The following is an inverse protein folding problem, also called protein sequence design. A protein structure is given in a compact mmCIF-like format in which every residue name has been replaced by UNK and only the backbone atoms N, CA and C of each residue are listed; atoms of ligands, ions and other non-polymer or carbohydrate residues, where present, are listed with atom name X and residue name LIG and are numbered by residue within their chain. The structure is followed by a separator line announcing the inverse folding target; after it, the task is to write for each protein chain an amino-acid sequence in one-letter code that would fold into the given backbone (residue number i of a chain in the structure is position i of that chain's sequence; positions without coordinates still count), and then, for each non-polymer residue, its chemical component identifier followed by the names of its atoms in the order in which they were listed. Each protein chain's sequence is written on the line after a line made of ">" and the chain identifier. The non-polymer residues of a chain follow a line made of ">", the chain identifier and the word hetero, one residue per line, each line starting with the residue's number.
data_IF_407869886820
#
_entry.id   IF_407869886820
#
_cell.length_a   1.000
_cell.length_b   1.000
_cell.length_c   1.000
_cell.angle_alpha   90.00
_cell.angle_beta   90.00
_cell.angle_gamma   90.00
#
_symmetry.space_group_name_H-M   'P 1'
#
loop_
_entity.id
_entity.type
_entity.pdbx_description
1 polymer ?
#
# COMPACT_ATOMS: atom_id res chain seq x y z
N UNK A 1 37.62 -15.33 -78.44
CA UNK A 1 37.69 -14.22 -79.48
C UNK A 1 36.16 -13.50 -78.86
N UNK A 2 36.25 -12.07 -78.09
CA UNK A 2 35.23 -11.22 -77.91
C UNK A 2 34.87 -10.16 -79.69
N UNK A 3 34.04 -10.03 -80.36
CA UNK A 3 33.53 -8.70 -78.82
C UNK A 3 31.72 -8.66 -79.67
N UNK A 4 30.72 -8.21 -78.20
CA UNK A 4 30.03 -6.91 -78.68
C UNK A 4 28.37 -7.60 -79.25
N UNK A 5 27.25 -7.17 -79.05
CA UNK A 5 26.88 -5.17 -78.84
C UNK A 5 25.25 -5.40 -78.50
N UNK A 6 24.91 -4.27 -77.80
CA UNK A 6 23.61 -3.57 -77.80
C UNK A 6 22.44 -4.87 -77.70
N UNK A 7 21.35 -4.58 -76.61
CA UNK A 7 20.38 -3.48 -76.79
C UNK A 7 19.73 -3.90 -74.99
N UNK A 8 20.13 -2.26 -74.65
CA UNK A 8 19.10 -1.71 -73.82
C UNK A 8 17.63 -1.91 -73.61
N UNK A 9 16.85 -2.56 -72.85
CA UNK A 9 15.79 -2.21 -72.28
C UNK A 9 15.33 -2.18 -70.81
N UNK A 10 15.41 -0.89 -70.56
CA UNK A 10 15.35 0.32 -70.01
C UNK A 10 13.72 -0.40 -69.04
N UNK A 11 14.12 -0.90 -67.81
CA UNK A 11 13.16 -1.31 -66.77
C UNK A 11 13.41 -0.17 -65.76
N UNK A 12 12.80 0.35 -66.05
CA UNK A 12 12.16 1.74 -64.83
C UNK A 12 11.47 0.38 -63.49
N UNK A 13 12.63 0.29 -62.63
CA UNK A 13 11.96 0.53 -61.41
C UNK A 13 11.83 1.33 -60.86
N UNK A 14 10.80 1.74 -60.86
CA UNK A 14 10.52 3.12 -59.53
C UNK A 14 10.89 2.81 -58.20
N UNK A 15 11.43 2.84 -57.87
CA UNK A 15 11.70 2.96 -56.09
C UNK A 15 10.80 3.61 -55.85
N UNK A 16 9.13 3.35 -55.21
CA UNK A 16 8.87 3.89 -54.40
C UNK A 16 9.18 3.92 -52.76
N UNK A 17 9.71 4.70 -52.53
CA UNK A 17 10.01 5.34 -51.72
C UNK A 17 8.87 6.17 -50.71
N UNK A 18 8.64 4.97 -50.03
CA UNK A 18 7.32 5.11 -48.75
C UNK A 18 8.31 5.98 -48.10
N UNK A 19 8.42 7.12 -47.24
CA UNK A 19 8.13 7.76 -45.69
C UNK A 19 7.86 6.42 -45.40
N UNK A 20 7.75 5.88 -44.56
CA UNK A 20 7.11 5.18 -43.13
C UNK A 20 7.72 6.30 -42.17
N UNK A 21 6.59 7.46 -42.31
CA UNK A 21 6.44 8.18 -41.30
C UNK A 21 6.33 7.27 -40.09
N UNK A 22 6.91 7.33 -39.18
CA UNK A 22 6.84 6.46 -38.09
C UNK A 22 6.01 7.30 -37.34
N UNK A 23 5.02 7.52 -37.13
CA UNK A 23 3.94 8.24 -35.84
C UNK A 23 4.59 8.20 -34.86
N UNK A 24 5.91 9.12 -34.44
CA UNK A 24 6.51 9.34 -33.46
C UNK A 24 4.91 9.76 -32.27
N UNK A 25 3.83 9.09 -31.84
CA UNK A 25 3.07 9.45 -30.93
C UNK A 25 3.81 10.68 -30.02
N UNK A 26 2.97 12.45 -30.09
CA UNK A 26 3.40 13.63 -29.69
C UNK A 26 3.58 13.14 -28.41
N UNK A 27 4.40 13.29 -27.21
CA UNK A 27 4.63 13.30 -25.85
C UNK A 27 3.14 14.21 -25.67
N UNK A 28 2.88 13.67 -24.59
CA UNK A 28 1.41 14.64 -23.62
C UNK A 28 1.98 15.75 -22.90
N UNK A 29 1.13 16.57 -23.50
CA UNK A 29 1.03 17.57 -22.44
C UNK A 29 0.61 17.78 -21.04
N UNK A 30 1.60 17.86 -20.25
CA UNK A 30 1.36 17.65 -19.13
C UNK A 30 0.57 18.61 -17.89
N UNK A 31 -0.03 18.21 -17.52
CA UNK A 31 -0.61 18.98 -16.02
C UNK A 31 -0.17 19.13 -14.50
N UNK A 32 0.22 20.44 -14.33
CA UNK A 32 1.00 20.24 -13.04
C UNK A 32 0.25 19.83 -11.99
N UNK A 33 -0.75 20.56 -12.22
CA UNK A 33 -1.27 20.32 -10.65
C UNK A 33 -2.16 18.45 -10.80
N UNK A 34 -2.09 18.25 -11.51
CA UNK A 34 -2.90 16.44 -11.95
C UNK A 34 -1.56 15.68 -11.45
N UNK A 35 -0.26 16.25 -11.93
CA UNK A 35 0.54 15.14 -11.38
C UNK A 35 1.28 15.87 -9.85
N UNK A 36 1.55 16.93 -9.39
CA UNK A 36 1.05 16.81 -8.13
C UNK A 36 0.91 15.67 -6.95
N UNK A 37 -0.92 15.69 -7.65
CA UNK A 37 -1.70 14.81 -7.20
C UNK A 37 -1.36 13.85 -6.98
N UNK A 38 -1.39 12.79 -8.54
CA UNK A 38 -0.79 11.45 -8.85
C UNK A 38 0.48 11.35 -8.13
N UNK A 39 1.73 12.40 -8.03
CA UNK A 39 2.90 12.05 -7.06
C UNK A 39 2.66 11.32 -5.86
N UNK A 40 1.38 12.24 -5.11
CA UNK A 40 1.18 11.38 -3.44
C UNK A 40 0.33 10.60 -3.62
N UNK A 41 -0.55 10.70 -4.55
CA UNK A 41 -1.52 9.23 -4.34
C UNK A 41 -0.71 7.84 -4.79
N UNK A 42 0.58 8.05 -5.50
CA UNK A 42 0.91 6.73 -5.94
C UNK A 42 2.63 6.32 -5.36
N UNK A 43 2.55 7.04 -4.16
CA UNK A 43 4.00 6.87 -3.24
C UNK A 43 5.20 7.21 -3.73
N UNK A 44 4.92 8.22 -4.76
CA UNK A 44 6.45 8.44 -5.19
C UNK A 44 7.47 8.89 -4.29
N UNK A 45 6.52 10.03 -3.43
CA UNK A 45 7.09 10.47 -2.14
C UNK A 45 7.59 9.84 -1.34
N UNK A 46 7.74 8.57 -1.18
CA UNK A 46 8.22 7.76 -0.02
C UNK A 46 9.70 7.81 -0.54
N UNK A 47 9.90 7.36 -1.20
CA UNK A 47 11.77 7.60 -2.12
C UNK A 47 12.00 8.79 -2.75
N UNK A 48 11.63 9.69 -2.90
CA UNK A 48 11.74 11.03 -3.83
C UNK A 48 11.24 12.36 -3.11
N UNK A 49 10.79 12.16 -2.12
CA UNK A 49 10.85 13.26 -1.47
C UNK A 49 9.12 14.18 -1.60
N UNK A 50 8.38 14.27 -0.97
CA UNK A 50 6.72 15.00 -0.83
C UNK A 50 7.09 16.10 -2.13
N UNK A 51 8.26 16.92 -2.22
CA UNK A 51 8.13 18.11 -3.38
C UNK A 51 9.19 17.56 -4.44
N UNK A 52 9.90 16.05 -4.73
CA UNK A 52 10.83 15.35 -5.52
C UNK A 52 12.37 16.13 -4.85
N UNK A 53 12.33 16.39 -3.84
CA UNK A 53 13.85 16.91 -3.24
C UNK A 53 14.74 15.63 -3.09
N UNK A 54 14.47 14.06 -3.59
CA UNK A 54 15.11 12.83 -2.88
C UNK A 54 14.64 12.64 -1.74
N UNK A 55 15.05 11.34 -1.26
CA UNK A 55 15.60 10.85 0.08
C UNK A 55 16.20 9.39 -0.35
N UNK A 56 15.59 8.89 -0.14
CA UNK A 56 16.06 7.20 -0.56
C UNK A 56 16.09 7.31 -1.81
N UNK A 57 15.57 7.59 -2.74
CA UNK A 57 15.71 7.48 -4.08
C UNK A 57 16.48 9.16 -4.46
N UNK A 58 16.66 9.46 -5.96
CA UNK A 58 17.24 10.60 -6.29
C UNK A 58 16.45 11.62 -6.44
N UNK A 59 17.13 12.84 -6.08
CA UNK A 59 16.32 14.38 -6.18
C UNK A 59 15.40 14.38 -7.56
N UNK A 60 14.68 14.73 -7.90
CA UNK A 60 13.87 15.01 -9.16
C UNK A 60 13.57 15.69 -9.17
N UNK A 61 13.64 17.22 -8.51
CA UNK A 61 12.90 18.62 -8.21
C UNK A 61 13.88 19.59 -9.31
N UNK A 62 13.08 20.03 -10.11
CA UNK A 62 13.72 20.79 -11.18
C UNK A 62 14.73 19.85 -12.55
N UNK A 63 14.88 18.94 -12.18
CA UNK A 63 15.91 18.30 -12.84
C UNK A 63 15.13 18.31 -14.38
N UNK A 64 15.86 18.34 -15.18
CA UNK A 64 15.51 18.47 -16.93
C UNK A 64 15.23 17.13 -17.85
N UNK A 65 14.79 16.21 -17.13
CA UNK A 65 14.62 15.13 -17.99
C UNK A 65 13.99 15.24 -18.90
N UNK A 66 13.86 14.64 -20.09
CA UNK A 66 13.22 14.70 -21.23
C UNK A 66 12.44 13.55 -20.90
N UNK A 67 11.41 13.70 -20.93
CA UNK A 67 9.46 12.48 -20.88
C UNK A 67 9.89 11.40 -21.22
N UNK A 68 10.92 11.03 -22.68
CA UNK A 68 11.84 9.45 -22.57
C UNK A 68 12.34 9.26 -21.58
N UNK A 69 13.00 10.49 -21.16
CA UNK A 69 14.01 9.44 -20.00
C UNK A 69 13.29 9.44 -18.71
N UNK A 70 12.54 9.97 -18.47
CA UNK A 70 11.45 9.77 -17.17
C UNK A 70 10.63 8.65 -17.11
N UNK A 71 10.04 8.63 -18.15
CA UNK A 71 9.35 7.29 -18.65
C UNK A 71 10.12 5.90 -18.22
N UNK A 72 11.73 6.16 -19.14
CA UNK A 72 12.45 4.83 -19.11
C UNK A 72 12.73 4.36 -17.74
N UNK A 73 12.93 5.83 -16.73
CA UNK A 73 13.03 5.61 -15.52
C UNK A 73 12.37 4.71 -14.57
N UNK A 74 11.06 5.26 -15.00
CA UNK A 74 9.65 4.33 -14.23
C UNK A 74 9.74 2.98 -14.89
N UNK A 75 9.92 2.66 -16.00
CA UNK A 75 9.42 1.54 -16.50
C UNK A 75 10.54 0.21 -16.17
N UNK A 76 12.23 0.73 -16.54
CA UNK A 76 13.20 -0.26 -16.38
C UNK A 76 14.25 1.10 -15.33
N UNK A 77 13.63 0.75 -14.47
CA UNK A 77 15.07 1.86 -13.43
C UNK A 77 16.14 1.28 -13.20
N UNK A 78 17.52 2.03 -12.73
CA UNK A 78 18.34 1.47 -12.04
C UNK A 78 17.69 1.29 -10.48
N UNK A 79 19.21 0.63 -10.05
CA UNK A 79 18.80 0.72 -8.81
C UNK A 79 17.50 -0.40 -8.63
N UNK A 80 17.03 -0.52 -6.63
CA UNK A 80 16.44 -1.26 -6.25
C UNK A 80 14.65 -0.27 -6.34
N UNK A 81 14.68 0.80 -7.34
CA UNK A 81 13.48 1.07 -7.62
C UNK A 81 12.66 0.07 -8.13
N UNK A 82 11.47 0.00 -7.88
CA UNK A 82 10.67 -0.87 -8.63
C UNK A 82 10.18 -0.51 -9.87
N UNK A 83 10.07 -1.23 -11.15
CA UNK A 83 9.25 -1.05 -12.34
C UNK A 83 7.91 -0.57 -12.20
N UNK A 84 7.37 0.34 -13.04
CA UNK A 84 5.77 0.20 -13.05
C UNK A 84 5.36 0.27 -13.95
N UNK A 85 3.99 -0.41 -14.29
CA UNK A 85 3.21 -0.65 -15.74
C UNK A 85 2.75 0.70 -16.08
N UNK A 86 2.18 0.20 -17.24
CA UNK A 86 1.12 1.58 -17.99
C UNK A 86 -0.14 1.68 -17.44
N UNK A 87 -0.48 0.66 -16.55
CA UNK A 87 -1.67 0.70 -15.88
C UNK A 87 -1.77 1.19 -14.61
N UNK A 88 -0.57 1.26 -14.05
CA UNK A 88 -0.40 2.05 -12.70
C UNK A 88 0.22 3.23 -12.68
N UNK A 89 0.77 3.62 -14.03
CA UNK A 89 1.28 5.03 -14.22
C UNK A 89 1.10 5.29 -15.97
N UNK A 90 0.30 5.57 -16.78
CA UNK A 90 -0.16 5.76 -18.09
C UNK A 90 0.80 7.09 -18.36
N UNK A 91 1.02 7.24 -19.66
CA UNK A 91 1.54 8.52 -20.63
C UNK A 91 1.49 9.93 -20.00
N UNK A 92 0.16 10.00 -20.38
CA UNK A 92 -0.76 11.34 -19.26
C UNK A 92 0.07 11.30 -17.81
N UNK A 93 -0.26 10.25 -16.80
CA UNK A 93 0.00 10.93 -15.82
C UNK A 93 1.48 10.98 -15.63
N UNK A 94 2.45 10.02 -16.25
CA UNK A 94 3.93 10.76 -16.09
C UNK A 94 4.32 11.64 -17.03
N UNK A 95 3.65 12.30 -17.91
CA UNK A 95 3.96 13.80 -18.52
C UNK A 95 3.45 14.69 -17.56
N UNK A 96 2.06 14.40 -16.84
CA UNK A 96 1.68 15.36 -15.75
C UNK A 96 2.52 15.48 -14.38
N UNK A 97 3.23 14.57 -13.79
CA UNK A 97 4.15 14.54 -12.73
C UNK A 97 5.75 14.88 -13.25
N UNK A 98 5.83 14.83 -14.46
CA UNK A 98 6.88 15.34 -15.19
C UNK A 98 6.71 17.17 -15.01
N UNK A 99 5.50 17.62 -15.71
CA UNK A 99 5.47 18.67 -15.74
C UNK A 99 5.59 19.59 -14.55
N UNK A 100 4.94 18.43 -13.11
CA UNK A 100 5.14 19.45 -11.56
C UNK A 100 6.36 19.75 -11.54
N UNK A 101 7.66 18.00 -11.34
CA UNK A 101 8.63 18.32 -10.77
C UNK A 101 9.47 19.34 -11.68
N UNK A 102 9.41 19.35 -12.90
CA UNK A 102 9.94 20.91 -13.44
C UNK A 102 9.37 22.35 -12.85
N UNK A 103 8.55 22.35 -12.49
CA UNK A 103 8.19 23.51 -11.78
C UNK A 103 8.80 24.05 -9.86
N UNK A 104 9.38 22.76 -9.21
CA UNK A 104 9.93 22.95 -8.02
C UNK A 104 11.62 23.31 -8.37
N UNK A 105 12.00 23.61 -7.13
CA UNK A 105 13.65 24.03 -7.16
C UNK A 105 14.11 23.08 -7.22
N UNK A 106 15.75 23.16 -7.82
CA UNK A 106 16.50 22.01 -7.53
C UNK A 106 17.11 22.04 -5.92
N UNK A 107 17.26 20.91 -5.54
CA UNK A 107 17.88 21.11 -4.12
C UNK A 107 19.54 20.48 -4.50
N UNK A 108 20.23 21.15 -3.24
CA UNK A 108 22.08 20.92 -3.31
C UNK A 108 21.95 19.10 -2.74
N UNK A 109 21.36 19.00 -1.53
CA UNK A 109 21.03 17.37 -1.15
C UNK A 109 19.90 16.99 -1.01
N UNK A 110 20.11 15.84 -1.18
CA UNK A 110 18.61 15.06 -0.97
C UNK A 110 18.14 14.88 0.47
N UNK A 111 16.60 15.01 0.51
CA UNK A 111 16.19 15.26 2.06
C UNK A 111 16.62 13.53 2.85
N UNK A 112 16.23 13.88 3.94
CA UNK A 112 16.22 12.57 4.66
C UNK A 112 15.09 11.27 4.17
N UNK A 113 15.56 9.90 4.64
CA UNK A 113 15.24 8.88 4.26
C UNK A 113 14.19 8.99 5.43
N UNK A 114 12.43 8.13 4.63
CA UNK A 114 11.19 7.90 5.75
C UNK A 114 11.48 6.65 7.08
N UNK A 115 12.56 5.77 6.05
CA UNK A 115 12.97 5.54 7.55
C UNK A 115 14.41 4.73 7.38
N UNK A 116 15.22 5.56 8.49
CA UNK A 116 16.57 6.11 8.33
C UNK A 116 17.15 4.60 8.61
N UNK A 117 18.48 4.13 8.26
CA UNK A 117 18.67 3.38 8.66
C UNK A 117 20.03 3.42 9.69
N UNK A 118 19.34 2.88 10.85
CA UNK A 118 20.34 3.46 11.89
C UNK A 118 21.19 1.66 12.15
N UNK A 119 22.78 2.56 12.77
CA UNK A 119 24.00 1.18 12.74
C UNK A 119 23.94 0.02 13.49
N UNK A 120 22.82 0.51 14.41
CA UNK A 120 22.40 -0.68 15.41
C UNK A 120 21.41 -2.01 15.15
N UNK A 121 20.79 -2.00 13.69
CA UNK A 121 19.87 -2.45 13.34
C UNK A 121 20.09 -3.71 13.35
N UNK A 122 19.16 -4.64 13.48
CA UNK A 122 19.40 -6.32 12.99
C UNK A 122 19.65 -6.51 11.48
N UNK A 123 20.72 -7.33 11.18
CA UNK A 123 20.83 -7.67 9.89
C UNK A 123 19.74 -7.64 8.91
N UNK A 124 19.06 -8.33 9.09
CA UNK A 124 17.63 -8.63 7.61
C UNK A 124 16.84 -7.51 7.65
N UNK A 125 16.86 -6.51 9.21
CA UNK A 125 16.33 -5.34 8.82
C UNK A 125 17.51 -4.44 8.13
N UNK A 126 18.50 -4.23 8.46
CA UNK A 126 19.12 -3.38 7.69
C UNK A 126 19.08 -3.45 6.06
N UNK A 127 18.98 -4.81 5.82
CA UNK A 127 18.50 -5.58 4.25
C UNK A 127 16.86 -4.84 3.70
N UNK A 128 16.01 -5.09 4.51
CA UNK A 128 14.58 -4.44 4.31
C UNK A 128 14.67 -2.85 4.04
N UNK A 129 15.36 -2.22 5.05
CA UNK A 129 15.45 -0.94 4.77
C UNK A 129 16.62 -0.66 3.49
N UNK A 130 17.57 -1.26 3.24
CA UNK A 130 18.56 -0.75 1.86
C UNK A 130 17.82 -1.31 1.06
N UNK A 131 17.26 -2.19 0.64
CA UNK A 131 16.24 -2.09 -0.59
C UNK A 131 15.04 -1.67 -0.90
N UNK A 132 14.90 -0.63 0.19
CA UNK A 132 13.80 0.43 0.11
C UNK A 132 12.31 -0.27 0.19
N UNK A 133 12.20 -1.64 1.11
CA UNK A 133 10.98 -2.10 1.12
C UNK A 133 10.23 -1.18 2.22
N UNK A 134 11.76 -0.96 3.18
CA UNK A 134 10.60 -0.04 5.04
C UNK A 134 10.48 1.36 4.43
N UNK A 135 10.66 2.00 3.66
CA UNK A 135 9.86 3.28 3.28
C UNK A 135 8.87 3.17 2.68
N UNK A 136 8.18 1.86 2.37
CA UNK A 136 6.67 2.29 2.18
C UNK A 136 6.12 1.57 3.09
N UNK A 137 6.75 0.37 3.18
CA UNK A 137 6.09 -0.94 4.71
C UNK A 137 6.84 -1.01 6.09
N UNK A 138 7.42 0.48 6.19
CA UNK A 138 8.32 0.25 7.53
C UNK A 138 9.07 -0.80 8.02
N UNK A 139 9.57 -0.47 9.27
CA UNK A 139 10.98 -1.10 9.55
C UNK A 139 11.08 -2.50 10.08
N UNK A 140 9.55 -2.79 10.01
CA UNK A 140 8.93 -4.50 10.68
C UNK A 140 8.56 -4.63 9.15
N UNK A 141 8.20 -4.41 8.37
CA UNK A 141 7.19 -5.34 6.97
C UNK A 141 5.96 -4.97 7.37
N UNK A 142 5.03 -3.95 7.52
CA UNK A 142 3.99 -4.11 8.82
C UNK A 142 2.68 -4.74 7.73
N UNK A 143 2.42 -4.02 6.50
CA UNK A 143 1.39 -4.34 5.82
C UNK A 143 1.88 -5.92 5.33
N UNK A 144 2.67 -6.10 4.05
CA UNK A 144 3.36 -7.37 4.06
C UNK A 144 2.85 -8.45 5.31
N UNK A 145 3.25 -8.41 6.24
CA UNK A 145 3.04 -9.26 7.39
C UNK A 145 2.05 -9.58 7.60
N UNK A 146 0.66 -8.79 7.81
CA UNK A 146 -0.61 -8.41 7.60
C UNK A 146 -1.07 -8.97 6.47
N UNK A 147 -0.62 -9.11 5.20
CA UNK A 147 -1.35 -10.05 4.55
C UNK A 147 -1.09 -11.51 3.97
N UNK A 148 0.53 -11.80 4.59
CA UNK A 148 1.08 -12.91 4.36
C UNK A 148 0.34 -13.89 5.94
N UNK A 149 0.52 -12.91 6.62
CA UNK A 149 -0.89 -13.73 8.13
C UNK A 149 -2.52 -13.83 7.74
N UNK A 150 -2.83 -13.28 6.45
CA UNK A 150 -4.26 -13.59 5.94
C UNK A 150 -3.99 -15.04 5.24
N UNK A 151 -3.25 -15.60 5.43
CA UNK A 151 -2.77 -16.92 4.36
C UNK A 151 -2.19 -17.84 4.70
N UNK A 152 -1.77 -17.48 6.17
CA UNK A 152 -0.40 -17.92 6.64
C UNK A 152 0.29 -19.67 6.21
N UNK A 153 -1.11 -20.57 6.57
CA UNK A 153 -0.76 -22.11 6.29
C UNK A 153 -0.35 -22.28 4.98
N UNK A 154 -0.31 -21.15 4.08
CA UNK A 154 0.33 -21.45 2.81
C UNK A 154 1.25 -20.19 2.27
N UNK A 155 1.97 -20.02 3.01
CA UNK A 155 3.35 -18.87 2.76
C UNK A 155 4.51 -19.91 2.53
N UNK A 156 5.02 -19.42 1.78
CA UNK A 156 6.47 -20.06 1.31
C UNK A 156 7.24 -18.75 0.71
N UNK A 157 8.80 -18.69 0.78
CA UNK A 157 9.91 -18.02 -0.06
C UNK A 157 9.26 -17.81 -1.39
N UNK A 158 8.57 -18.84 -2.31
CA UNK A 158 7.57 -18.89 -3.48
C UNK A 158 6.47 -17.94 -3.52
N UNK A 159 5.71 -18.02 -2.70
CA UNK A 159 4.47 -16.76 -2.58
C UNK A 159 5.33 -15.55 -2.14
N UNK A 160 5.95 -15.61 -1.49
CA UNK A 160 6.33 -13.86 -0.90
C UNK A 160 7.43 -13.09 -1.91
N UNK A 161 8.16 -14.47 -2.86
CA UNK A 161 8.88 -13.52 -4.11
C UNK A 161 8.10 -13.35 -5.30
N UNK A 162 6.60 -14.01 -5.25
CA UNK A 162 5.97 -13.65 -6.64
C UNK A 162 5.09 -12.22 -6.05
N UNK A 163 5.28 -12.21 -4.42
CA UNK A 163 4.09 -10.61 -4.19
C UNK A 163 5.63 -9.35 -4.29
N UNK A 164 6.25 -9.88 -4.66
CA UNK A 164 7.89 -8.37 -4.80
C UNK A 164 8.52 -8.58 -5.90
N UNK A 165 8.30 -9.72 -6.86
CA UNK A 165 8.78 -9.18 -8.59
C UNK A 165 7.82 -9.36 -9.16
N UNK A 166 6.42 -9.96 -9.03
CA UNK A 166 5.35 -9.86 -9.96
C UNK A 166 3.86 -9.39 -9.26
N UNK A 167 4.16 -8.08 -8.19
CA UNK A 167 3.58 -7.77 -7.18
C UNK A 167 2.36 -6.81 -8.02
N UNK A 168 2.45 -6.51 -9.15
CA UNK A 168 1.51 -5.91 -10.10
C UNK A 168 0.17 -6.94 -11.15
N UNK A 169 0.67 -8.35 -10.98
CA UNK A 169 0.09 -9.45 -11.61
C UNK A 169 -0.85 -9.71 -10.15
N UNK A 170 -0.67 -9.46 -9.22
CA UNK A 170 -1.50 -9.99 -7.95
C UNK A 170 -2.37 -8.62 -7.57
N UNK A 171 -1.82 -7.52 -7.59
CA UNK A 171 -2.29 -6.63 -7.10
C UNK A 171 -2.14 -5.38 -8.18
N UNK A 172 -3.43 -5.71 -9.32
CA UNK A 172 -3.48 -4.76 -10.36
C UNK A 172 -3.85 -3.30 -10.08
N UNK A 173 -4.51 -2.65 -9.10
CA UNK A 173 -4.19 -1.22 -8.68
C UNK A 173 -3.49 -0.76 -7.69
N UNK A 174 -2.45 -1.61 -6.88
CA UNK A 174 -1.35 -1.67 -6.25
C UNK A 174 -0.50 -0.74 -6.58
N UNK A 175 0.36 0.35 -5.38
CA UNK A 175 0.99 1.48 -5.51
C UNK A 175 2.62 0.94 -5.93
N UNK A 176 2.68 -0.50 -4.94
CA UNK A 176 4.26 -0.69 -5.68
C UNK A 176 4.17 -1.64 -7.22
N UNK A 177 5.54 -1.33 -7.35
CA UNK A 177 5.72 -2.27 -8.98
C UNK A 177 6.36 -3.44 -8.51
N UNK A 178 7.15 -4.06 -9.74
CA UNK A 178 7.29 -4.94 -10.03
C UNK A 178 9.01 -4.82 -9.69
N UNK A 179 9.73 -5.42 -8.44
CA UNK A 179 11.29 -5.48 -8.37
C UNK A 179 11.84 -6.21 -9.09
N UNK A 180 13.28 -5.71 -9.74
CA UNK A 180 14.02 -6.63 -10.49
C UNK A 180 14.92 -7.49 -9.80
N UNK A 181 14.90 -9.34 -9.82
CA UNK A 181 15.34 -10.06 -9.52
C UNK A 181 17.16 -9.59 -9.66
N UNK A 182 17.64 -9.07 -10.44
CA UNK A 182 19.31 -8.07 -10.82
C UNK A 182 19.33 -7.64 -9.11
N UNK A 183 18.08 -6.52 -9.04
CA UNK A 183 18.31 -5.69 -8.10
C UNK A 183 18.13 -5.74 -6.70
N UNK A 184 17.10 -6.98 -6.41
CA UNK A 184 17.22 -7.69 -5.04
C UNK A 184 17.24 -8.89 -5.45
N UNK A 185 18.62 -9.45 -5.26
CA UNK A 185 18.75 -11.19 -5.94
C UNK A 185 18.20 -11.54 -4.76
N UNK A 186 17.86 -13.44 -4.77
CA UNK A 186 16.69 -14.11 -3.94
C UNK A 186 17.42 -14.01 -2.70
N UNK A 187 18.92 -14.23 -2.67
CA UNK A 187 19.51 -14.19 -1.44
C UNK A 187 19.09 -13.09 -0.58
N UNK A 188 19.03 -11.99 -0.97
CA UNK A 188 18.55 -10.83 0.08
C UNK A 188 17.43 -10.70 0.71
N UNK A 189 16.42 -11.45 -0.60
CA UNK A 189 15.09 -11.50 -0.62
C UNK A 189 14.60 -12.72 0.27
N UNK A 190 15.80 -13.89 0.71
CA UNK A 190 15.17 -14.49 1.67
C UNK A 190 15.23 -14.08 3.07
N UNK A 191 16.54 -13.61 2.97
CA UNK A 191 17.09 -12.95 4.66
C UNK A 191 15.63 -12.05 4.83
N UNK A 192 15.13 -11.25 4.39
CA UNK A 192 13.92 -10.14 4.43
C UNK A 192 12.58 -11.19 4.69
N UNK A 193 12.30 -12.54 3.79
CA UNK A 193 11.29 -13.40 4.13
C UNK A 193 11.50 -13.88 6.04
N UNK A 194 12.59 -14.57 6.19
CA UNK A 194 13.20 -15.14 7.27
C UNK A 194 12.96 -13.93 8.50
N UNK A 195 13.28 -12.57 8.57
CA UNK A 195 12.98 -11.39 8.81
C UNK A 195 11.72 -11.72 9.28
N UNK A 196 10.42 -11.68 8.47
CA UNK A 196 9.21 -11.51 8.87
C UNK A 196 8.41 -12.85 8.86
N UNK A 197 8.91 -13.85 8.76
CA UNK A 197 8.39 -15.42 9.47
C UNK A 197 9.18 -16.01 10.60
N UNK A 198 10.60 -15.29 10.94
CA UNK A 198 11.27 -16.05 12.00
C UNK A 198 11.34 -15.14 12.82
N UNK A 199 11.76 -14.31 12.30
CA UNK A 199 12.10 -12.79 13.62
C UNK A 199 11.25 -12.38 14.03
N UNK A 200 10.25 -12.04 13.43
CA UNK A 200 9.42 -11.13 13.96
C UNK A 200 7.85 -11.68 14.18
N UNK A 201 7.60 -12.63 13.37
CA UNK A 201 6.18 -13.53 12.97
C UNK A 201 5.55 -12.41 12.54
N UNK A 202 4.27 -13.67 11.58
CA UNK A 202 2.92 -13.20 11.06
C UNK A 202 1.93 -12.06 11.71
N UNK A 203 1.29 -11.35 10.91
CA UNK A 203 0.33 -10.66 11.91
C UNK A 203 -0.97 -11.22 11.35
N UNK A 204 -1.69 -11.51 12.93
CA UNK A 204 -3.52 -11.49 11.66
C UNK A 204 -3.42 -10.21 11.24
N UNK A 205 -4.50 -9.87 10.08
CA UNK A 205 -5.08 -9.17 9.84
C UNK A 205 -6.36 -8.75 9.61
N UNK A 206 -6.27 -8.04 11.08
CA UNK A 206 -7.28 -7.57 12.44
C UNK A 206 -7.66 -5.80 11.97
N UNK A 207 -8.66 -5.72 10.86
CA UNK A 207 -8.84 -3.63 11.01
C UNK A 207 -9.84 -3.48 11.41
N UNK A 208 -10.18 -2.26 11.82
CA UNK A 208 -11.46 -1.68 12.16
C UNK A 208 -12.47 -0.49 11.41
N UNK A 209 -13.31 -0.59 11.06
CA UNK A 209 -13.89 0.65 10.28
C UNK A 209 -14.90 1.49 10.70
N UNK A 210 -15.24 2.56 10.68
CA UNK A 210 -16.74 3.22 10.65
C UNK A 210 -17.17 3.05 9.88
N UNK A 211 -18.46 2.97 9.14
CA UNK A 211 -19.42 2.93 8.68
C UNK A 211 -19.27 4.76 8.32
N UNK A 212 -19.56 4.64 6.54
CA UNK A 212 -19.63 6.32 6.59
C UNK A 212 -20.97 6.77 7.24
N UNK A 213 -21.65 6.58 7.06
CA UNK A 213 -23.31 6.77 7.28
C UNK A 213 -23.47 6.53 8.66
N UNK A 214 -23.76 7.37 9.61
CA UNK A 214 -23.67 7.63 10.65
C UNK A 214 -25.69 7.32 10.67
N UNK A 215 -26.45 6.97 11.91
CA UNK A 215 -27.83 6.61 12.12
C UNK A 215 -27.90 8.10 13.54
N UNK A 216 -28.69 8.93 13.32
CA UNK A 216 -29.55 9.92 13.88
C UNK A 216 -30.71 9.60 14.67
N UNK A 217 -31.47 9.93 15.79
CA UNK A 217 -32.44 9.87 16.48
C UNK A 217 -33.00 11.51 16.26
N UNK A 218 -32.45 12.55 15.60
CA UNK A 218 -32.53 13.60 16.07
C UNK A 218 -31.57 14.22 17.42
N UNK A 219 -31.54 13.71 18.13
CA UNK A 219 -30.82 14.28 19.46
C UNK A 219 -29.71 13.71 19.83
N UNK A 220 -29.16 12.29 19.50
CA UNK A 220 -28.23 12.13 19.00
C UNK A 220 -27.78 10.90 17.86
N UNK A 221 -26.80 10.87 17.78
CA UNK A 221 -25.54 10.16 16.43
C UNK A 221 -25.67 8.78 16.66
N UNK A 222 -25.53 7.53 16.31
CA UNK A 222 -24.42 6.57 16.40
C UNK A 222 -23.76 6.12 14.93
N UNK A 223 -22.54 5.94 15.71
CA UNK A 223 -21.81 5.39 14.80
C UNK A 223 -21.55 4.02 15.14
N UNK A 224 -21.58 3.18 13.41
CA UNK A 224 -21.42 1.54 13.86
C UNK A 224 -19.97 1.45 13.63
N UNK A 225 -19.19 0.87 13.95
CA UNK A 225 -18.09 0.39 13.94
C UNK A 225 -17.96 -1.25 13.92
N UNK A 226 -17.53 -1.32 12.31
CA UNK A 226 -16.97 -3.25 12.17
C UNK A 226 -15.23 -3.47 12.47
N UNK A 227 -15.59 -4.25 13.38
CA UNK A 227 -13.94 -4.69 13.24
C UNK A 227 -13.68 -5.93 12.62
N UNK A 228 -12.87 -6.53 11.70
CA UNK A 228 -13.23 -7.75 10.76
C UNK A 228 -11.41 -8.35 10.39
N UNK A 229 -11.61 -9.21 10.67
CA UNK A 229 -9.98 -10.10 10.21
C UNK A 229 -9.94 -10.51 9.11
N UNK A 230 -9.40 -10.17 8.32
CA UNK A 230 -9.00 -10.24 6.85
C UNK A 230 -8.86 -11.68 6.06
N UNK A 231 -8.15 -12.54 6.96
CA UNK A 231 -7.94 -13.91 6.91
C UNK A 231 -8.73 -14.76 5.96
N UNK A 232 -7.98 -15.38 5.30
CA UNK A 232 -8.95 -16.66 4.51
C UNK A 232 -8.98 -18.15 6.16
N UNK A 233 -10.38 -18.06 5.98
CA UNK A 233 -10.95 -19.17 6.57
C UNK A 233 -10.27 -20.50 6.53
N UNK A 234 -9.43 -21.13 7.36
CA UNK A 234 -8.70 -22.40 7.14
C UNK A 234 -7.34 -22.16 6.47
N UNK A 235 -6.99 -20.80 6.36
CA UNK A 235 -5.63 -20.34 5.82
C UNK A 235 -5.01 -19.35 6.77
N UNK A 236 -5.16 -18.21 7.38
CA UNK A 236 -5.24 -16.97 7.74
C UNK A 236 -4.84 -17.19 9.81
N UNK A 237 -4.43 -16.26 10.00
CA UNK A 237 -3.73 -16.60 11.58
C UNK A 237 -5.69 -15.81 12.36
N UNK A 238 -5.44 -16.78 13.67
CA UNK A 238 -6.68 -16.21 14.95
C UNK A 238 -5.81 -14.61 15.57
N UNK A 239 -6.51 -13.55 15.17
CA UNK A 239 -6.32 -13.18 17.07
C UNK A 239 -6.45 -13.33 18.13
N UNK A 240 -6.12 -13.35 19.35
CA UNK A 240 -6.51 -13.45 20.16
C UNK A 240 -6.54 -12.73 21.45
N UNK A 241 -7.15 -12.88 22.54
CA UNK A 241 -7.40 -11.45 23.52
C UNK A 241 -7.26 -10.11 23.06
N UNK A 242 -8.52 -9.91 22.17
CA UNK A 242 -8.37 -8.67 21.42
C UNK A 242 -8.46 -7.13 22.27
N UNK A 243 -8.17 -5.82 21.72
CA UNK A 243 -8.68 -4.98 22.57
C UNK A 243 -8.86 -3.94 21.45
N UNK A 244 -9.74 -3.10 21.36
CA UNK A 244 -10.63 -2.61 20.95
C UNK A 244 -10.88 -0.61 21.53
N UNK A 245 -9.71 -0.12 20.44
CA UNK A 245 -9.72 1.36 21.49
C UNK A 245 -10.24 2.07 20.51
N UNK A 246 -11.03 3.39 20.71
CA UNK A 246 -11.35 3.70 20.06
C UNK A 246 -11.19 5.59 20.85
N UNK A 247 -10.41 6.36 20.56
CA UNK A 247 -10.06 7.61 21.50
C UNK A 247 -11.15 8.82 20.87
N UNK A 248 -11.39 9.04 21.51
CA UNK A 248 -12.87 10.60 21.56
C UNK A 248 -11.78 11.61 21.56
N UNK A 249 -12.42 12.24 20.63
CA UNK A 249 -11.64 13.32 20.49
C UNK A 249 -12.92 14.97 21.54
N UNK A 250 -11.75 15.95 21.68
CA UNK A 250 -12.59 17.01 22.92
C UNK A 250 -13.88 16.96 22.25
N UNK A 251 -14.65 17.49 22.89
CA UNK A 251 -16.20 17.94 22.77
C UNK A 251 -17.12 16.62 22.53
N UNK A 252 -16.39 15.26 22.21
CA UNK A 252 -17.38 14.20 21.68
C UNK A 252 -17.73 13.42 23.15
N UNK A 253 -19.11 13.54 23.29
CA UNK A 253 -19.74 12.79 24.68
C UNK A 253 -20.02 11.37 24.80
N UNK A 254 -19.83 10.51 24.67
CA UNK A 254 -20.19 9.65 24.22
C UNK A 254 -21.40 8.67 25.53
N UNK A 255 -22.80 8.74 25.16
CA UNK A 255 -24.06 8.51 25.78
C UNK A 255 -24.28 6.93 25.89
N UNK A 256 -23.84 6.11 24.66
CA UNK A 256 -23.92 4.83 25.14
C UNK A 256 -23.30 3.77 23.99
N UNK A 257 -22.93 2.75 24.32
CA UNK A 257 -22.36 1.67 23.28
C UNK A 257 -23.05 0.40 23.24
N UNK A 258 -22.26 -0.39 22.12
CA UNK A 258 -22.79 -1.55 21.61
C UNK A 258 -22.13 -2.27 21.47
N UNK A 259 -21.71 -3.63 21.25
CA UNK A 259 -20.84 -4.46 20.92
C UNK A 259 -20.42 -5.47 22.58
N UNK A 260 -19.95 -6.73 22.36
CA UNK A 260 -19.86 -7.41 23.24
C UNK A 260 -18.02 -6.87 23.95
N UNK A 261 -18.12 -7.27 25.48
CA UNK A 261 -16.69 -6.99 26.37
C UNK A 261 -16.51 -5.37 26.55
N UNK A 262 -17.82 -4.46 26.07
CA UNK A 262 -17.12 -3.19 26.57
C UNK A 262 -16.81 -2.87 27.81
N UNK A 263 -15.70 -2.14 28.16
CA UNK A 263 -15.04 -1.67 29.27
C UNK A 263 -14.90 -0.15 29.87
N UNK A 264 -15.78 0.20 29.26
CA UNK A 264 -16.51 1.65 29.34
C UNK A 264 -15.14 2.48 29.13
N UNK A 265 -15.09 4.05 29.24
CA UNK A 265 -14.37 5.00 28.46
C UNK A 265 -13.28 4.94 30.10
N UNK A 266 -11.89 4.60 29.07
CA UNK A 266 -11.25 4.59 29.90
C UNK A 266 -9.56 5.85 29.54
N UNK A 267 -9.47 6.94 29.93
CA UNK A 267 -7.86 7.56 29.78
C UNK A 267 -6.97 6.49 28.87
N UNK A 268 -6.58 6.65 28.09
CA UNK A 268 -5.45 6.11 26.74
C UNK A 268 -4.36 7.11 26.80
N UNK A 269 -3.63 6.08 27.43
CA UNK A 269 -2.04 6.88 27.86
C UNK A 269 -1.43 6.93 26.44
N UNK A 270 -1.55 6.55 25.17
CA UNK A 270 -1.15 6.34 23.82
C UNK A 270 -1.63 7.65 23.60
N UNK A 271 -2.80 7.57 23.03
CA UNK A 271 -3.63 9.28 22.50
C UNK A 271 -3.56 10.24 22.97
N UNK A 272 -3.43 10.15 24.65
CA UNK A 272 -3.50 10.97 25.80
C UNK A 272 -5.30 11.65 25.76
N UNK A 273 -6.02 10.65 25.53
CA UNK A 273 -7.60 11.10 25.27
C UNK A 273 -8.35 9.79 25.84
N UNK A 274 -9.51 10.22 26.13
CA UNK A 274 -10.70 9.19 26.70
C UNK A 274 -10.44 8.31 25.65
N UNK A 275 -10.91 7.10 25.81
CA UNK A 275 -11.07 6.25 24.93
C UNK A 275 -12.55 5.23 25.51
N UNK A 276 -13.20 4.86 24.14
CA UNK A 276 -14.09 3.49 24.15
C UNK A 276 -13.31 2.00 24.54
N UNK A 277 -13.27 1.76 25.14
CA UNK A 277 -12.64 0.47 25.01
C UNK A 277 -13.37 -1.17 25.35
N UNK A 278 -13.21 -1.80 24.42
CA UNK A 278 -13.72 -2.97 24.11
C UNK A 278 -12.74 -4.47 24.26
N UNK A 279 -13.10 -5.61 24.92
CA UNK A 279 -12.43 -6.79 24.78
C UNK A 279 -13.42 -8.10 24.19
N UNK A 280 -12.28 -8.34 23.42
CA UNK A 280 -12.99 -10.14 22.87
C UNK A 280 -11.97 -11.07 22.88
N UNK A 281 -12.52 -11.82 23.12
CA UNK A 281 -11.56 -13.25 23.49
C UNK A 281 -11.06 -13.47 21.93
N UNK A 282 -11.54 -13.15 20.78
CA UNK A 282 -10.83 -13.38 19.46
C UNK A 282 -11.45 -13.23 18.56
N UNK A 283 -10.65 -13.29 17.01
CA UNK A 283 -11.17 -12.79 15.89
C UNK A 283 -10.21 -13.82 15.26
N UNK A 284 -11.16 -15.11 14.13
CA UNK A 284 -10.21 -16.00 13.77
C UNK A 284 -10.91 -15.48 12.49
N UNK A 285 -10.04 -15.98 11.02
CA UNK A 285 -10.15 -15.78 9.60
C UNK A 285 -11.53 -15.80 9.19
N UNK A 286 -11.81 -14.16 9.02
CA UNK A 286 -13.33 -13.94 7.97
C UNK A 286 -13.84 -13.40 9.16
N UNK A 287 -13.78 -13.85 10.52
CA UNK A 287 -15.15 -12.84 11.49
C UNK A 287 -15.11 -11.83 11.55
N UNK A 288 -16.28 -11.14 11.82
CA UNK A 288 -16.50 -9.95 11.48
C UNK A 288 -17.15 -9.96 13.07
N UNK A 289 -17.07 -8.46 13.51
CA UNK A 289 -17.94 -7.96 14.86
C UNK A 289 -18.39 -6.17 15.14
N UNK A 290 -19.47 -6.22 14.72
CA UNK A 290 -20.19 -4.42 14.88
C UNK A 290 -20.45 -4.00 16.50
N UNK A 291 -19.48 -3.22 16.30
CA UNK A 291 -19.94 -1.80 17.54
C UNK A 291 -20.58 -1.04 17.53
N UNK A 292 -21.34 -0.32 18.04
CA UNK A 292 -21.93 1.23 18.19
C UNK A 292 -21.33 1.66 19.57
N UNK A 293 -20.54 3.41 18.57
CA UNK A 293 -20.97 5.05 19.86
C UNK A 293 -21.72 5.52 19.05
N UNK A 294 -22.86 5.94 20.60
CA UNK A 294 -23.76 6.78 20.22
C UNK A 294 -23.64 8.33 21.21
N UNK A 295 -22.96 9.59 20.30
CA UNK A 295 -22.57 10.37 21.11
C UNK A 295 -24.13 11.39 20.91
N UNK A 296 -23.52 12.09 22.00
CA UNK A 296 -24.66 13.56 22.01
C UNK A 296 -24.90 14.58 20.94
N UNK A 297 -25.68 14.82 20.75
CA UNK A 297 -25.57 15.75 19.35
C UNK A 297 -25.75 15.38 18.27
N UNK A 298 -25.74 16.38 17.07
CA UNK A 298 -26.41 16.00 15.71
C UNK A 298 -25.03 15.25 14.84
N UNK A 299 -24.33 15.11 15.73
CA UNK A 299 -22.80 14.25 14.87
C UNK A 299 -22.04 14.81 14.26
N UNK A 300 -20.90 14.54 12.99
CA UNK A 300 -20.43 15.15 12.38
C UNK A 300 -19.33 13.90 11.71
N UNK A 301 -18.38 14.27 10.48
CA UNK A 301 -17.50 13.30 10.47
C UNK A 301 -17.24 11.79 11.44
N UNK A 302 -16.73 10.84 11.44
CA UNK A 302 -16.40 10.22 12.37
C UNK A 302 -14.91 10.59 12.30
N UNK A 303 -13.67 11.14 11.88
CA UNK A 303 -12.21 11.81 11.83
C UNK A 303 -12.49 13.24 12.41
N UNK A 304 -13.60 13.73 12.94
CA UNK A 304 -13.79 14.98 13.19
C UNK A 304 -13.90 14.60 15.25
N UNK A 305 -14.49 13.70 15.55
CA UNK A 305 -15.21 12.79 16.60
C UNK A 305 -14.63 11.73 17.10
N UNK A 306 -13.41 11.10 16.44
CA UNK A 306 -12.93 9.93 16.74
C UNK A 306 -11.26 10.27 16.07
N UNK A 307 -9.98 9.92 17.22
CA UNK A 307 -8.79 9.77 16.51
C UNK A 307 -8.07 8.29 16.54
N UNK A 308 -9.19 8.10 15.17
CA UNK A 308 -9.10 6.40 14.59
C UNK A 308 -9.66 5.49 15.43
N UNK A 309 -9.28 4.13 15.40
CA UNK A 309 -9.41 3.02 16.01
C UNK A 309 -8.12 1.88 15.97
N UNK A 310 -7.64 1.74 17.08
CA UNK A 310 -6.71 0.65 17.53
C UNK A 310 -7.34 -0.55 17.72
N UNK A 311 -6.59 -1.86 17.40
CA UNK A 311 -7.38 -2.53 17.43
C UNK A 311 -5.58 -3.72 17.34
N UNK A 312 -5.80 -4.30 18.72
CA UNK A 312 -4.51 -4.73 19.42
C UNK A 312 -4.92 -6.17 19.82
N UNK A 313 -4.11 -7.27 20.05
CA UNK A 313 -4.18 -8.69 20.42
C UNK A 313 -2.92 -9.27 20.99
N UNK A 314 -3.11 -10.34 22.08
CA UNK A 314 -1.67 -10.92 22.53
C UNK A 314 -1.45 -12.24 21.24
N UNK A 315 -2.21 -12.66 20.63
CA UNK A 315 -1.70 -13.73 19.83
C UNK A 315 -2.23 -13.36 18.65
N UNK A 316 -1.28 -14.06 17.79
CA UNK A 316 -0.03 -14.37 17.65
C UNK A 316 0.91 -13.09 18.49
N UNK A 317 1.82 -13.00 18.98
CA UNK A 317 2.37 -11.99 19.43
C UNK A 317 3.52 -11.89 18.52
N UNK A 318 4.25 -10.71 18.48
CA UNK A 318 5.67 -10.66 18.07
C UNK A 318 6.52 -11.58 18.57
N UNK A 319 7.34 -11.91 18.00
CA UNK A 319 8.15 -12.84 19.12
C UNK A 319 9.32 -11.59 19.91
N UNK A 320 9.65 -12.07 20.90
CA UNK A 320 10.36 -10.95 21.66
C UNK A 320 11.87 -11.39 21.13
N UNK A 321 12.92 -10.72 21.64
CA UNK A 321 14.48 -11.11 21.75
C UNK A 321 15.37 -10.31 20.42
N UNK A 322 14.64 -9.46 19.71
CA UNK A 322 15.55 -8.87 18.73
C UNK A 322 15.53 -7.40 19.33
N UNK A 323 16.95 -7.34 19.73
CA UNK A 323 17.66 -5.96 20.31
C UNK A 323 16.93 -4.98 19.81
N UNK A 324 16.42 -3.70 20.28
CA UNK A 324 16.46 -2.74 19.96
C UNK A 324 15.19 -2.63 19.46
N UNK A 325 14.25 -3.30 18.86
CA UNK A 325 12.96 -3.14 18.39
C UNK A 325 11.88 -1.92 18.72
N UNK A 326 12.15 -1.59 19.96
CA UNK A 326 11.22 -1.28 20.78
C UNK A 326 11.71 0.61 20.00
N UNK A 327 13.01 0.65 19.86
CA UNK A 327 13.18 2.22 19.60
C UNK A 327 13.65 2.24 18.03
N UNK A 328 12.60 1.70 17.32
CA UNK A 328 12.45 1.26 16.05
C UNK A 328 11.17 0.90 15.42
N UNK A 329 10.87 1.22 16.25
CA UNK A 329 9.19 1.26 15.38
C UNK A 329 9.09 2.91 15.24
N UNK A 330 8.88 3.17 14.00
CA UNK A 330 9.13 4.56 14.03
C UNK A 330 7.77 5.42 13.25
N UNK A 331 6.85 4.14 14.21
CA UNK A 331 5.58 5.26 14.43
C UNK A 331 5.28 5.81 15.81
N UNK A 332 5.18 6.85 16.42
CA UNK A 332 5.09 7.93 17.17
C UNK A 332 3.70 7.02 17.62
N UNK A 333 2.75 6.68 16.73
CA UNK A 333 1.29 5.82 17.55
C UNK A 333 2.01 4.55 18.17
N UNK A 334 2.95 3.97 18.83
CA UNK A 334 3.41 2.67 18.65
C UNK A 334 4.22 2.49 19.70
N UNK A 335 4.91 3.86 20.51
CA UNK A 335 5.38 3.79 22.11
C UNK A 335 5.67 2.11 22.91
N UNK A 336 6.23 2.18 23.79
CA UNK A 336 7.07 0.78 24.34
C UNK A 336 6.27 -0.50 24.45
N UNK A 337 6.96 -1.11 24.31
CA UNK A 337 6.45 -2.79 24.91
C UNK A 337 5.00 -3.07 23.81
N UNK A 338 5.34 -3.08 22.67
CA UNK A 338 3.83 -3.06 21.49
C UNK A 338 4.21 -4.35 20.60
N UNK A 339 3.29 -5.40 21.16
CA UNK A 339 2.77 -6.47 19.74
C UNK A 339 1.63 -5.98 18.72
N UNK A 340 1.75 -6.16 17.62
CA UNK A 340 0.50 -5.72 16.83
C UNK A 340 -0.45 -4.82 17.27
N UNK A 341 -0.24 -3.95 16.65
CA UNK A 341 -1.07 -2.77 16.71
C UNK A 341 -1.40 -2.55 15.21
N UNK A 342 -2.72 -2.92 14.49
CA UNK A 342 -3.05 -1.85 13.57
C UNK A 342 -3.67 -0.84 13.75
N UNK A 343 -3.04 -0.19 13.83
CA UNK A 343 -3.41 1.36 13.76
C UNK A 343 -4.04 1.43 12.62
N UNK A 344 -5.32 1.28 12.30
CA UNK A 344 -6.24 1.30 11.19
C UNK A 344 -6.73 2.91 10.52
N UNK A 345 -5.56 3.36 10.06
CA UNK A 345 -5.46 4.38 9.39
C UNK A 345 -6.57 3.82 7.76
N UNK A 346 -8.06 2.73 8.21
CA UNK A 346 -8.56 2.62 6.84
C UNK A 346 -9.27 3.90 6.53
N UNK A 347 -8.84 4.85 6.43
CA UNK A 347 -9.78 5.50 5.57
C UNK A 347 -9.83 5.50 3.75
N UNK A 348 -10.28 4.14 4.31
CA UNK A 348 -10.77 3.56 2.70
C UNK A 348 -12.46 3.07 2.94
N UNK A 349 -13.14 3.51 2.22
CA UNK A 349 -14.69 3.37 2.20
C UNK A 349 -14.88 1.76 2.31
N UNK A 350 -15.41 1.29 2.94
CA UNK A 350 -16.53 0.21 3.03
C UNK A 350 -17.71 0.60 2.44
N UNK A 351 -17.85 0.34 1.71
CA UNK A 351 -19.54 0.06 0.99
C UNK A 351 -20.34 -1.00 2.00
N UNK A 352 -22.09 -0.49 2.20
CA UNK A 352 -23.03 -1.26 3.25
C UNK A 352 -22.48 -3.01 2.65
N UNK A 353 -21.98 -3.57 1.46
CA UNK A 353 -22.22 -4.40 1.06
C UNK A 353 -21.06 -5.31 1.51
N UNK A 354 -19.98 -4.94 1.91
CA UNK A 354 -18.94 -5.86 2.38
C UNK A 354 -17.85 -5.85 1.54
N UNK A 355 -17.60 -5.56 0.37
CA UNK A 355 -16.71 -5.39 -1.01
C UNK A 355 -15.66 -4.30 -0.77
N UNK A 356 -14.99 -4.88 -1.02
CA UNK A 356 -13.81 -3.70 -1.00
C UNK A 356 -14.18 -2.97 -2.74
N UNK A 357 -13.82 -1.36 -2.70
CA UNK A 357 -13.68 -0.85 -3.73
C UNK A 357 -12.45 0.70 -3.34
N UNK A 358 -11.31 0.34 -3.90
CA UNK A 358 -10.75 0.99 -3.93
C UNK A 358 -10.86 2.75 -4.18
N UNK A 359 -9.73 3.42 -3.47
CA UNK A 359 -10.38 5.26 -4.48
C UNK A 359 -9.44 4.89 -5.81
N UNK A 360 -10.01 5.27 -6.86
CA UNK A 360 -9.59 5.03 -7.78
C UNK A 360 -10.17 4.18 -8.80
N UNK A 361 -10.96 3.23 -8.27
CA UNK A 361 -11.03 2.37 -9.04
C UNK A 361 -12.58 1.65 -9.15
N UNK A 362 -13.67 2.27 -10.14
CA UNK A 362 -15.46 2.02 -10.06
C UNK A 362 -15.77 1.07 -9.09
N UNK A 363 -17.05 0.78 -8.77
CA UNK A 363 -18.43 0.18 -8.75
C UNK A 363 -19.87 0.18 -9.40
N UNK A 364 -20.34 -0.25 -9.90
CA UNK A 364 -20.81 -1.55 -10.30
C UNK A 364 -21.06 -1.55 -11.90
N UNK A 365 -21.01 -2.95 -12.41
CA UNK A 365 -21.89 -3.69 -13.43
C UNK A 365 -21.47 -3.82 -14.59
N UNK A 366 -20.44 -4.92 -14.65
CA UNK A 366 -20.41 -5.81 -16.25
C UNK A 366 -19.24 -6.21 -15.94
N UNK A 367 -19.61 -7.74 -14.69
CA UNK A 367 -19.37 -8.74 -15.31
C UNK A 367 -20.89 -9.08 -15.87
N UNK A 368 -21.14 -9.04 -17.15
CA UNK A 368 -22.52 -9.34 -17.94
C UNK A 368 -22.32 -11.03 -18.01
N UNK A 369 -22.85 -11.64 -17.28
CA UNK A 369 -23.34 -12.97 -17.61
C UNK A 369 -22.59 -14.10 -17.85
N UNK A 370 -21.96 -14.97 -16.98
CA UNK A 370 -22.38 -16.20 -16.44
C UNK A 370 -22.31 -16.75 -15.33
N UNK A 371 -23.24 -16.89 -14.30
CA UNK A 371 -23.56 -17.51 -13.12
C UNK A 371 -22.28 -18.43 -13.04
N UNK A 372 -21.26 -18.25 -12.43
CA UNK A 372 -20.85 -19.57 -11.67
C UNK A 372 -19.84 -19.33 -10.35
N UNK A 373 -20.35 -19.28 -8.78
CA UNK A 373 -20.40 -19.36 -7.70
C UNK A 373 -18.64 -20.61 -8.04
N UNK A 374 -17.53 -20.04 -6.84
CA UNK A 374 -16.13 -20.47 -6.97
C UNK A 374 -15.14 -19.94 -7.96
N UNK A 375 -14.29 -19.39 -7.85
CA UNK A 375 -12.94 -19.15 -8.09
C UNK A 375 -11.96 -19.05 -7.16
N UNK A 376 -11.32 -19.71 -6.19
CA UNK A 376 -9.42 -20.08 -5.61
C UNK A 376 -9.62 -21.44 -6.39
N UNK A 377 -8.00 -21.19 -6.63
CA UNK A 377 -7.05 -22.09 -6.94
C UNK A 377 -7.13 -22.16 -8.86
N UNK A 378 -5.42 -21.54 -9.26
CA UNK A 378 -5.34 -21.33 -10.37
C UNK A 378 -5.55 -22.22 -11.61
N UNK A 379 -5.73 -21.90 -12.84
CA UNK A 379 -6.07 -22.44 -14.11
C UNK A 379 -5.20 -23.34 -14.41
N UNK A 380 -5.46 -24.75 -14.45
CA UNK A 380 -5.73 -25.75 -15.12
C UNK A 380 -7.11 -26.70 -15.29
N UNK A 381 -7.60 -27.29 -16.41
CA UNK A 381 -7.46 -27.12 -17.60
C UNK A 381 -8.45 -28.08 -18.30
N UNK A 382 -9.01 -28.00 -19.22
CA UNK A 382 -8.84 -29.33 -20.95
C UNK A 382 -8.12 -28.40 -21.70
#
# INVERSE_FOLDING_TARGET
>A
MNPGIKMMMAMLVAFVLVPVLSAQDAEPVGNAEAGKKAWAGRRCQNCHGEQGQGAFGPDLAGRQLTFAQFKRAVRAPWGVMPSFTERQANDQTLSDMRAWLLTLPTVAEPGPWEVPLKADAPYRQKLLISVGCAQCHHAELRNPRGALGGVASEVDFEHFGKMVYNHTDIWRAGTMGNFSRDRVPEAILREIFLFVTEDLGLLAPVGATFVPEPMSDGTNTTYKLWVRNRGIQGKGLTAEDVTITVPLKSGTTLISTTGAGYQGVKHDPETKLDAAIWKAPRFGPGDVQAYTLTIAGKGGAPADLFKGTTVRWAKPGMRQGIPNLEHFVLDHNLGEGRTSVEEATFNRQVSATGVWVAPGGTPPGLCLEVDVRRETVGCVGK
#
